data_IF_760957291811
#
_entry.id   IF_760957291811
#
_cell.length_a   1.000
_cell.length_b   1.000
_cell.length_c   1.000
_cell.angle_alpha   90.00
_cell.angle_beta   90.00
_cell.angle_gamma   90.00
#
_symmetry.space_group_name_H-M   'P 1'
#
loop_
_entity.id
_entity.type
_entity.pdbx_description
1 polymer ?
#
# COMPACT_ATOMS: atom_id res chain seq x y z
N UNK A 1 -7.77 22.91 4.26
CA UNK A 1 -7.96 21.77 3.53
C UNK A 1 -7.28 20.82 3.73
N UNK A 2 -7.83 19.42 4.08
CA UNK A 2 -8.28 18.32 4.78
C UNK A 2 -6.70 17.79 4.39
N UNK A 3 -6.14 16.92 4.74
CA UNK A 3 -4.88 16.41 4.30
C UNK A 3 -5.72 14.81 4.05
N UNK A 4 -5.38 14.36 2.50
CA UNK A 4 -5.36 13.26 1.91
C UNK A 4 -4.56 12.17 2.83
N UNK A 5 -4.97 11.96 3.84
CA UNK A 5 -4.29 10.74 4.55
C UNK A 5 -5.46 10.03 4.79
N UNK A 6 -5.02 8.74 5.96
CA UNK A 6 -5.58 7.66 6.82
C UNK A 6 -5.17 8.17 7.88
N UNK A 7 -6.50 8.55 8.99
CA UNK A 7 -6.39 9.10 10.34
C UNK A 7 -6.55 7.32 11.30
N UNK A 8 -6.00 7.40 12.37
CA UNK A 8 -6.32 6.52 13.55
C UNK A 8 -7.89 6.09 13.36
N UNK A 9 -8.73 6.72 12.65
CA UNK A 9 -9.88 6.40 12.56
C UNK A 9 -10.72 5.81 11.64
N UNK A 10 -9.71 5.64 10.56
CA UNK A 10 -10.45 5.27 9.39
C UNK A 10 -10.65 3.72 9.11
N UNK A 11 -11.05 3.79 8.94
CA UNK A 11 -11.46 1.94 8.86
C UNK A 11 -10.32 1.52 7.86
N UNK A 12 -9.97 -0.30 8.52
CA UNK A 12 -9.18 -0.74 7.62
C UNK A 12 -9.29 -0.92 6.34
N UNK A 13 -8.33 -1.44 5.66
CA UNK A 13 -8.66 -1.71 4.09
C UNK A 13 -9.70 -2.89 3.74
N UNK A 14 -9.64 -4.09 4.99
CA UNK A 14 -10.08 -5.06 4.78
C UNK A 14 -11.83 -4.87 5.22
N UNK A 15 -11.65 -3.61 6.15
CA UNK A 15 -13.38 -3.33 6.17
C UNK A 15 -14.00 -2.67 5.21
N UNK A 16 -13.47 -1.90 4.61
CA UNK A 16 -13.77 -1.15 3.07
C UNK A 16 -14.34 -1.83 2.33
N UNK A 17 -13.29 -3.33 1.88
CA UNK A 17 -13.53 -4.60 0.70
C UNK A 17 -14.88 -5.00 1.42
N UNK A 18 -15.08 -5.34 2.98
CA UNK A 18 -15.90 -6.03 3.48
C UNK A 18 -17.33 -5.66 3.38
N UNK A 19 -17.36 -4.08 2.99
CA UNK A 19 -18.68 -3.03 3.26
C UNK A 19 -19.04 -3.43 1.48
N UNK A 20 -17.97 -3.24 0.56
CA UNK A 20 -18.26 -3.44 -1.05
C UNK A 20 -18.93 -4.84 -1.03
N UNK A 21 -18.10 -6.02 -1.02
CA UNK A 21 -18.57 -6.86 -1.04
C UNK A 21 -19.84 -7.53 -0.54
N UNK A 22 -20.45 -6.78 0.63
CA UNK A 22 -21.47 -7.06 2.01
C UNK A 22 -21.67 -7.97 2.68
N UNK A 23 -19.79 -8.21 2.51
CA UNK A 23 -19.81 -9.36 3.91
C UNK A 23 -19.71 -8.46 5.17
N UNK A 24 -20.51 -7.92 5.50
CA UNK A 24 -20.48 -7.37 6.79
C UNK A 24 -21.56 -7.16 7.78
N UNK A 25 -22.04 -6.98 8.98
CA UNK A 25 -22.85 -6.95 9.91
C UNK A 25 -23.42 -5.47 9.37
N UNK A 26 -25.19 -5.02 9.58
CA UNK A 26 -25.79 -3.42 9.09
C UNK A 26 -24.94 -2.58 9.65
N UNK A 27 -24.37 -2.59 11.08
CA UNK A 27 -23.83 -1.39 12.08
C UNK A 27 -22.78 -1.57 11.84
N UNK A 28 -21.83 -2.61 11.04
CA UNK A 28 -20.48 -2.27 10.81
C UNK A 28 -20.43 -1.27 9.53
N UNK A 29 -21.26 -1.67 8.60
CA UNK A 29 -21.52 -0.97 7.61
C UNK A 29 -22.24 0.15 7.41
N UNK A 30 -22.92 0.29 8.65
CA UNK A 30 -23.44 2.16 9.04
C UNK A 30 -22.30 2.84 9.22
N UNK A 31 -21.34 2.69 9.75
CA UNK A 31 -20.05 3.35 10.44
C UNK A 31 -19.51 3.53 9.60
N UNK A 32 -19.11 2.92 8.53
CA UNK A 32 -18.52 2.71 7.24
C UNK A 32 -18.73 3.95 6.32
N UNK A 33 -20.59 3.81 6.26
CA UNK A 33 -20.91 4.75 5.53
C UNK A 33 -20.92 6.38 6.06
N UNK A 34 -21.13 5.94 6.99
CA UNK A 34 -21.00 7.55 7.69
C UNK A 34 -19.27 8.15 7.65
N UNK A 35 -18.40 7.34 8.14
CA UNK A 35 -16.91 7.66 8.01
C UNK A 35 -16.47 8.23 6.43
N UNK A 36 -17.18 7.37 5.09
CA UNK A 36 -16.82 7.71 4.00
C UNK A 36 -17.39 9.12 3.55
N UNK A 37 -18.22 9.49 3.85
CA UNK A 37 -19.21 10.85 3.86
C UNK A 37 -18.07 11.89 4.37
N UNK A 38 -17.33 11.67 5.50
CA UNK A 38 -16.48 12.84 6.43
C UNK A 38 -14.64 12.45 6.25
N UNK A 39 -14.65 11.56 5.07
CA UNK A 39 -12.88 11.37 4.93
C UNK A 39 -12.88 11.03 3.33
N UNK A 40 -12.24 12.27 2.84
CA UNK A 40 -12.32 12.02 1.50
C UNK A 40 -11.21 10.88 0.64
N UNK A 41 -10.24 10.67 1.72
CA UNK A 41 -9.94 9.21 1.46
C UNK A 41 -9.93 8.20 1.10
N UNK A 42 -10.92 7.91 2.35
CA UNK A 42 -11.66 6.40 2.51
C UNK A 42 -13.05 6.47 1.43
N UNK A 43 -13.62 7.41 0.89
CA UNK A 43 -14.40 7.77 -0.22
C UNK A 43 -13.82 7.55 -1.74
N UNK A 44 -12.26 7.93 -1.70
CA UNK A 44 -11.85 7.42 -2.61
C UNK A 44 -11.08 6.00 -2.90
N UNK A 45 -10.76 5.40 -1.63
CA UNK A 45 -10.46 4.04 -1.55
C UNK A 45 -11.97 3.24 -1.88
N UNK A 46 -12.76 3.56 -1.50
CA UNK A 46 -13.97 2.86 -1.74
C UNK A 46 -14.60 2.73 -3.01
N UNK A 47 -14.55 4.14 -4.10
CA UNK A 47 -14.85 3.94 -5.42
C UNK A 47 -13.77 3.59 -5.86
N UNK A 48 -12.25 3.26 -5.63
CA UNK A 48 -11.25 2.60 -6.08
C UNK A 48 -11.77 0.61 -6.02
N UNK A 49 -12.36 0.27 -5.04
CA UNK A 49 -13.24 -1.16 -4.81
C UNK A 49 -14.37 -1.26 -5.81
N UNK A 50 -15.29 -0.05 -5.78
CA UNK A 50 -16.27 -0.27 -6.47
C UNK A 50 -15.76 -0.20 -7.94
N UNK A 51 -14.69 0.07 -8.60
CA UNK A 51 -14.53 0.27 -9.88
C UNK A 51 -13.52 -0.79 -10.01
N UNK A 52 -12.56 -1.68 -9.36
CA UNK A 52 -11.57 -3.00 -9.44
C UNK A 52 -12.01 -4.23 -8.47
N UNK A 53 -13.52 -4.40 -8.73
CA UNK A 53 -13.85 -5.73 -7.77
C UNK A 53 -13.00 -6.82 -8.21
N UNK A 54 -12.38 -6.88 -6.41
CA UNK A 54 -11.38 -8.29 -6.36
C UNK A 54 -12.05 -9.61 -6.33
N UNK A 55 -11.88 -9.68 -8.07
CA UNK A 55 -12.30 -11.20 -8.10
C UNK A 55 -11.46 -11.98 -7.74
N UNK A 56 -11.69 -12.72 -6.75
CA UNK A 56 -10.55 -13.91 -6.40
C UNK A 56 -9.81 -14.84 -7.37
N UNK A 57 -10.93 -14.97 -9.01
CA UNK A 57 -10.84 -15.51 -9.87
C UNK A 57 -9.36 -14.77 -10.86
N UNK A 58 -9.01 -13.66 -10.68
CA UNK A 58 -8.39 -12.66 -11.46
C UNK A 58 -6.85 -12.51 -10.48
N UNK A 59 -6.66 -13.33 -9.39
CA UNK A 59 -5.50 -13.66 -8.90
C UNK A 59 -4.71 -14.44 -10.11
N UNK A 60 -4.46 -13.89 -11.26
CA UNK A 60 -3.34 -14.49 -11.61
C UNK A 60 -2.36 -14.39 -11.21
N UNK A 61 -2.22 -15.82 -10.92
CA UNK A 61 -0.61 -16.06 -10.01
C UNK A 61 0.39 -15.31 -11.13
N UNK A 62 0.62 -13.47 -11.22
CA UNK A 62 1.67 -13.08 -11.07
C UNK A 62 2.79 -13.73 -10.48
N UNK A 63 3.85 -15.06 -11.44
CA UNK A 63 5.23 -15.25 -10.88
C UNK A 63 6.06 -14.15 -10.77
N UNK A 64 5.54 -13.27 -9.41
CA UNK A 64 6.33 -11.94 -9.34
C UNK A 64 7.75 -12.74 -9.24
N UNK A 65 8.79 -12.42 -10.52
CA UNK A 65 9.75 -12.59 -10.87
C UNK A 65 10.43 -12.18 -9.75
N UNK A 66 11.55 -13.73 -9.53
CA UNK A 66 12.36 -13.48 -8.33
C UNK A 66 13.08 -12.02 -8.20
N UNK A 67 12.83 -11.49 -7.10
CA UNK A 67 13.80 -10.54 -6.63
C UNK A 67 15.11 -10.66 -7.23
N UNK A 68 15.99 -9.45 -8.24
CA UNK A 68 17.31 -10.06 -8.50
C UNK A 68 18.03 -10.34 -7.42
N UNK A 69 18.98 -10.69 -7.26
CA UNK A 69 20.20 -10.96 -6.51
C UNK A 69 20.53 -9.91 -5.37
N UNK A 70 21.13 -8.91 -6.66
CA UNK A 70 21.71 -7.53 -5.94
C UNK A 70 20.81 -6.81 -5.22
N UNK A 71 19.70 -6.89 -5.61
CA UNK A 71 18.41 -6.10 -5.14
C UNK A 71 17.71 -6.52 -3.61
N UNK A 72 18.21 -8.01 -3.66
CA UNK A 72 17.64 -8.91 -2.70
C UNK A 72 18.64 -8.60 -1.44
N UNK A 73 20.25 -8.87 -1.87
CA UNK A 73 21.13 -8.06 -0.41
C UNK A 73 21.39 -7.13 -0.43
N UNK A 74 20.77 -5.99 -0.87
CA UNK A 74 20.50 -4.60 -0.57
C UNK A 74 19.21 -4.72 0.04
N UNK A 75 18.17 -4.96 0.18
CA UNK A 75 17.06 -4.69 0.68
C UNK A 75 17.18 -5.73 2.27
N UNK A 76 18.23 -6.61 2.38
CA UNK A 76 18.61 -7.43 3.56
C UNK A 76 19.49 -6.96 4.11
N UNK A 77 20.41 -6.00 3.33
CA UNK A 77 21.36 -5.03 4.25
C UNK A 77 20.81 -3.84 4.68
N UNK A 78 19.70 -3.14 4.05
CA UNK A 78 18.87 -1.93 4.89
C UNK A 78 18.26 -2.38 5.85
N UNK A 79 17.69 -3.49 6.05
CA UNK A 79 16.55 -3.94 7.07
C UNK A 79 17.51 -4.62 8.20
N UNK A 80 18.63 -5.05 7.68
CA UNK A 80 19.47 -5.80 8.49
C UNK A 80 20.30 -4.62 9.58
N UNK A 81 20.61 -3.08 9.20
CA UNK A 81 21.11 -2.75 9.74
C UNK A 81 20.37 -0.81 10.09
N UNK A 82 20.50 -0.85 10.88
CA UNK A 82 19.58 0.29 12.05
C UNK A 82 20.72 1.43 11.47
N UNK A 83 21.34 1.67 10.38
CA UNK A 83 21.87 2.80 9.98
C UNK A 83 22.06 2.73 7.90
N UNK A 84 22.26 3.50 7.60
CA UNK A 84 22.10 3.47 5.84
C UNK A 84 23.46 3.13 5.87
N UNK A 85 24.01 1.38 5.22
CA UNK A 85 25.04 1.09 4.96
C UNK A 85 26.11 2.33 4.03
N UNK A 86 27.29 2.87 4.77
CA UNK A 86 27.90 3.50 4.07
C UNK A 86 28.38 3.11 2.27
N UNK A 87 27.97 1.72 2.17
CA UNK A 87 27.89 1.48 0.83
C UNK A 87 27.51 1.85 0.12
N UNK A 88 26.00 2.38 0.07
CA UNK A 88 25.21 2.47 -0.35
C UNK A 88 25.35 4.57 -0.91
N UNK A 89 26.10 5.00 0.13
CA UNK A 89 26.20 6.58 -0.63
C UNK A 89 27.62 6.38 -1.11
N UNK A 90 28.05 5.35 -0.88
CA UNK A 90 29.21 5.37 -2.31
C UNK A 90 28.97 4.70 -3.47
N UNK A 91 28.26 4.04 -3.51
CA UNK A 91 27.55 3.32 -5.17
C UNK A 91 26.32 4.36 -5.44
N UNK A 92 25.74 5.31 -4.79
CA UNK A 92 24.81 6.13 -5.24
C UNK A 92 26.22 7.52 -6.16
N UNK A 93 27.47 7.67 -5.23
CA UNK A 93 28.41 8.22 -5.63
C UNK A 93 29.30 8.28 -6.49
N UNK A 94 29.38 6.95 -6.89
CA UNK A 94 29.89 6.27 -8.50
C UNK A 94 28.97 6.59 -9.34
N UNK A 95 27.55 6.13 -9.29
CA UNK A 95 26.15 6.02 -10.38
C UNK A 95 26.41 7.87 -10.79
N UNK A 96 26.70 8.83 -9.97
CA UNK A 96 26.32 9.72 -10.35
C UNK A 96 27.73 10.91 -10.70
N UNK A 97 28.64 9.98 -10.78
CA UNK A 97 29.88 10.25 -11.15
C UNK A 97 30.35 9.70 -12.30
N UNK A 98 29.41 8.71 -13.49
CA UNK A 98 29.26 7.95 -14.38
C UNK A 98 28.13 8.90 -15.54
N UNK A 99 27.34 9.79 -14.69
CA UNK A 99 26.47 10.13 -15.50
C UNK A 99 26.93 11.83 -15.65
N UNK A 100 28.21 12.10 -15.53
CA UNK A 100 28.95 13.39 -16.47
C UNK A 100 29.49 13.57 -17.56
#
# INVERSE_FOLDING_TARGET
MSDFRKQGDCPTSQELLAFQTGDMSVADGHHIRVHIRSCDFCAAEAEFYEHYPINDEAHEVVSSPAIPEPLFELAEAILSKKEPSRTLDRLIKEIDSVSR
#
